data_IF_395105493887
#
_entry.id   IF_395105493887
#
_cell.length_a   1.000
_cell.length_b   1.000
_cell.length_c   1.000
_cell.angle_alpha   90.00
_cell.angle_beta   90.00
_cell.angle_gamma   90.00
#
_symmetry.space_group_name_H-M   'P 1'
#
loop_
_entity.id
_entity.type
_entity.pdbx_description
1 polymer ?
#
# COMPACT_ATOMS: atom_id res chain seq x y z
N UNK A 1 -10.94 13.84 -19.77
CA UNK A 1 -11.34 11.81 -20.19
C UNK A 1 -11.20 11.23 -18.71
N UNK A 2 -11.63 10.48 -18.32
CA UNK A 2 -11.43 9.81 -17.08
C UNK A 2 -9.99 9.52 -16.91
N UNK A 3 -9.67 9.82 -15.73
CA UNK A 3 -8.16 9.46 -15.09
C UNK A 3 -8.05 7.91 -14.84
N UNK A 4 -7.22 7.06 -15.45
CA UNK A 4 -6.99 6.26 -14.77
C UNK A 4 -6.28 6.32 -13.83
N UNK A 5 -5.74 5.48 -12.38
CA UNK A 5 -4.77 5.32 -11.47
C UNK A 5 -4.04 4.11 -10.80
N UNK A 6 -3.11 3.65 -11.57
CA UNK A 6 -2.54 2.42 -11.12
C UNK A 6 -1.73 2.29 -10.17
N UNK A 7 -1.95 2.18 -8.86
CA UNK A 7 -0.76 1.44 -7.83
C UNK A 7 -0.47 0.26 -7.85
N UNK A 8 1.12 0.26 -7.88
CA UNK A 8 1.30 -1.32 -7.99
C UNK A 8 2.68 -1.26 -7.36
N UNK A 9 2.90 -2.89 -6.68
CA UNK A 9 4.56 -3.41 -6.30
C UNK A 9 5.15 -4.65 -6.57
N UNK A 10 5.98 -4.97 -6.48
CA UNK A 10 6.12 -6.14 -6.67
C UNK A 10 7.96 -6.37 -5.80
N UNK A 11 8.20 -6.91 -4.63
CA UNK A 11 9.67 -7.60 -4.29
C UNK A 11 10.12 -8.42 -5.47
N UNK A 12 11.14 -7.81 -5.99
CA UNK A 12 11.78 -9.06 -7.07
C UNK A 12 13.24 -8.59 -6.98
N UNK A 13 14.60 -9.45 -7.45
CA UNK A 13 15.74 -9.20 -7.17
C UNK A 13 15.61 -8.71 -8.77
N UNK A 14 16.28 -7.51 -8.36
CA UNK A 14 17.17 -6.78 -9.59
C UNK A 14 18.22 -5.93 -9.78
N UNK A 15 19.40 -6.85 -10.01
CA UNK A 15 20.49 -6.50 -9.66
C UNK A 15 20.74 -5.14 -10.43
N UNK A 16 20.48 -4.81 -11.80
CA UNK A 16 20.75 -4.15 -12.84
C UNK A 16 19.32 -2.80 -12.73
N UNK A 17 18.62 -2.38 -11.63
CA UNK A 17 17.64 -1.41 -11.35
C UNK A 17 18.04 -0.34 -11.78
N UNK A 18 19.61 -0.16 -11.65
CA UNK A 18 19.88 1.51 -12.21
C UNK A 18 19.72 1.61 -13.29
N UNK A 19 19.95 0.40 -14.19
CA UNK A 19 19.86 0.26 -15.82
C UNK A 19 18.37 0.70 -16.42
N UNK A 20 17.82 0.11 -15.69
CA UNK A 20 16.02 -0.10 -15.75
C UNK A 20 15.71 1.48 -16.06
N UNK A 21 15.67 2.31 -14.96
CA UNK A 21 15.74 4.02 -15.06
C UNK A 21 15.27 4.81 -15.98
N UNK A 22 16.24 4.57 -16.86
CA UNK A 22 16.07 5.30 -18.02
C UNK A 22 15.27 4.80 -18.94
N UNK A 23 14.84 3.40 -19.10
CA UNK A 23 13.96 2.38 -20.47
C UNK A 23 12.80 2.82 -19.88
N UNK A 24 12.05 2.78 -18.48
CA UNK A 24 11.28 2.57 -17.87
C UNK A 24 10.63 4.47 -18.12
N UNK A 25 11.66 5.18 -17.92
CA UNK A 25 11.12 6.63 -18.27
C UNK A 25 10.63 6.62 -19.42
N UNK A 26 11.63 6.60 -20.60
CA UNK A 26 10.89 6.51 -22.14
C UNK A 26 9.14 6.30 -22.26
N UNK A 27 9.58 4.63 -21.60
CA UNK A 27 8.16 3.92 -21.88
C UNK A 27 6.93 5.13 -21.00
N UNK A 28 7.26 5.18 -19.67
CA UNK A 28 6.59 6.34 -19.54
C UNK A 28 6.00 7.75 -19.72
N UNK A 29 6.61 8.32 -20.32
CA UNK A 29 6.76 9.06 -21.27
C UNK A 29 6.30 9.34 -22.81
N UNK A 30 6.28 8.12 -22.94
CA UNK A 30 5.58 8.18 -24.41
C UNK A 30 4.37 7.45 -24.14
N UNK A 31 3.87 7.12 -23.16
CA UNK A 31 2.15 6.85 -22.78
C UNK A 31 1.90 7.90 -22.17
N UNK A 32 2.41 9.39 -22.00
CA UNK A 32 2.08 10.23 -21.44
C UNK A 32 1.77 10.15 -20.03
N UNK A 33 2.10 8.87 -19.19
CA UNK A 33 2.15 9.46 -18.01
C UNK A 33 2.46 9.65 -16.68
N UNK A 34 2.02 9.98 -15.31
CA UNK A 34 2.36 10.75 -14.98
C UNK A 34 2.33 9.99 -12.98
N UNK A 35 3.38 10.32 -12.37
CA UNK A 35 3.37 9.89 -10.85
C UNK A 35 4.55 9.54 -10.80
N UNK A 36 4.57 8.57 -10.02
CA UNK A 36 5.76 8.53 -9.18
C UNK A 36 6.27 6.79 -9.15
N UNK A 37 7.30 6.35 -9.77
CA UNK A 37 8.04 5.08 -9.34
C UNK A 37 9.45 4.98 -8.74
N UNK A 38 9.60 3.74 -7.86
CA UNK A 38 10.27 3.25 -7.09
C UNK A 38 10.94 2.45 -7.48
N UNK A 39 12.31 2.30 -7.96
CA UNK A 39 13.14 1.09 -8.21
C UNK A 39 14.67 0.93 -7.19
N UNK A 40 14.58 -0.29 -6.64
CA UNK A 40 15.57 -0.97 -5.85
C UNK A 40 16.31 -1.78 -6.38
N UNK A 41 17.39 -2.89 -5.75
CA UNK A 41 17.38 -4.01 -5.88
C UNK A 41 16.41 -4.89 -5.63
N UNK A 42 15.58 -4.54 -4.60
CA UNK A 42 14.57 -5.34 -4.30
C UNK A 42 13.19 -5.23 -4.97
N UNK A 43 13.36 -4.27 -5.85
CA UNK A 43 12.25 -4.79 -6.71
C UNK A 43 11.62 -3.59 -7.43
N UNK A 44 9.98 -3.13 -7.50
CA UNK A 44 9.41 -1.78 -8.19
C UNK A 44 8.16 -1.64 -7.49
N UNK A 45 8.39 -0.27 -6.69
CA UNK A 45 6.58 0.61 -6.37
C UNK A 45 6.67 1.70 -6.79
N UNK A 46 4.99 1.96 -7.25
CA UNK A 46 4.66 3.27 -8.08
C UNK A 46 2.91 3.58 -7.73
N UNK A 47 3.12 4.65 -8.00
CA UNK A 47 1.47 4.80 -8.15
C UNK A 47 1.85 5.89 -9.74
N UNK A 48 0.89 5.27 -10.69
CA UNK A 48 0.94 5.99 -11.93
C UNK A 48 -0.37 6.46 -12.60
N UNK A 49 -0.23 7.83 -13.39
CA UNK A 49 -1.45 8.34 -13.24
C UNK A 49 -1.96 8.58 -15.03
N UNK A 50 -3.00 8.20 -16.03
CA UNK A 50 -2.94 8.64 -17.35
C UNK A 50 -4.29 8.25 -17.97
N UNK A 51 -4.51 8.01 -19.58
CA UNK A 51 -5.27 7.97 -20.48
C UNK A 51 -5.23 5.93 -19.63
N UNK A 52 -6.69 5.71 -20.07
CA UNK A 52 -7.31 3.99 -19.19
C UNK A 52 -5.89 3.62 -20.31
N UNK A 53 -6.44 3.30 -21.62
CA UNK A 53 -5.15 1.99 -22.95
C UNK A 53 -4.01 2.66 -22.21
N UNK A 54 -3.81 3.93 -21.87
CA UNK A 54 -1.67 3.75 -21.52
C UNK A 54 -1.69 3.36 -20.76
N UNK A 55 -2.31 3.41 -19.15
CA UNK A 55 -1.92 2.65 -18.41
C UNK A 55 -1.91 1.29 -18.41
N UNK A 56 -3.03 0.35 -19.57
CA UNK A 56 -3.15 -0.56 -19.73
C UNK A 56 -2.15 -1.27 -20.58
N UNK A 57 -1.52 -0.32 -21.18
CA UNK A 57 -0.13 -0.56 -22.13
C UNK A 57 0.88 -0.59 -21.38
N UNK A 58 1.27 0.19 -20.11
CA UNK A 58 2.25 0.36 -19.07
C UNK A 58 2.09 -1.11 -18.36
N UNK A 59 0.93 -1.56 -18.07
CA UNK A 59 0.70 -2.81 -17.20
C UNK A 59 1.23 -3.87 -17.93
N UNK A 60 1.35 -4.09 -19.26
CA UNK A 60 1.32 -4.96 -20.36
C UNK A 60 2.57 -5.14 -20.16
N UNK A 61 3.40 -3.68 -20.57
CA UNK A 61 4.78 -3.44 -20.59
C UNK A 61 5.27 -4.08 -19.60
N UNK A 62 5.10 -4.08 -18.16
CA UNK A 62 5.94 -4.60 -17.01
C UNK A 62 6.04 -5.94 -16.85
N UNK A 63 5.02 -6.73 -17.58
CA UNK A 63 4.71 -8.47 -17.49
C UNK A 63 5.24 -8.98 -18.50
N UNK A 64 5.08 -8.66 -19.74
CA UNK A 64 5.66 -9.13 -21.13
C UNK A 64 6.64 -8.45 -21.93
N UNK A 65 7.32 -7.05 -21.28
CA UNK A 65 7.94 -6.85 -22.22
C UNK A 65 9.56 -7.31 -21.70
N UNK A 66 10.79 -7.73 -22.38
CA UNK A 66 12.26 -8.10 -22.30
C UNK A 66 12.45 -7.33 -20.84
N UNK A 67 12.07 -5.50 -20.71
CA UNK A 67 12.67 -4.96 -19.36
C UNK A 67 12.98 -5.09 -18.47
N UNK A 68 11.95 -6.17 -17.80
CA UNK A 68 11.84 -6.89 -16.60
C UNK A 68 12.63 -8.27 -16.72
N UNK A 69 12.89 -8.79 -18.18
CA UNK A 69 12.69 -10.31 -18.13
C UNK A 69 12.05 -11.83 -17.72
N UNK A 70 10.89 -10.86 -17.37
CA UNK A 70 9.93 -11.85 -16.57
C UNK A 70 9.79 -11.83 -14.99
N UNK A 71 11.10 -11.05 -14.63
CA UNK A 71 10.86 -11.22 -13.06
C UNK A 71 9.89 -9.93 -12.58
N UNK A 72 8.63 -9.60 -13.39
CA UNK A 72 7.55 -9.07 -12.31
C UNK A 72 6.35 -9.98 -12.72
N UNK A 73 6.45 -10.79 -12.99
CA UNK A 73 5.23 -12.10 -12.76
C UNK A 73 4.35 -12.33 -11.96
N UNK A 74 4.48 -11.26 -10.77
CA UNK A 74 3.35 -11.47 -9.44
C UNK A 74 3.48 -9.94 -9.40
N UNK A 75 2.84 -9.33 -10.20
CA UNK A 75 2.66 -7.28 -9.84
C UNK A 75 1.44 -7.46 -8.98
N UNK A 76 1.58 -6.73 -7.74
CA UNK A 76 0.55 -6.22 -6.75
C UNK A 76 -0.07 -5.23 -7.87
N UNK A 77 -1.41 -4.98 -7.95
CA UNK A 77 -1.89 -4.16 -8.82
C UNK A 77 -3.19 -3.96 -8.55
N UNK A 78 -3.33 -2.28 -8.58
CA UNK A 78 -4.77 -2.22 -7.90
C UNK A 78 -5.37 -0.82 -9.11
N UNK A 79 -6.46 -0.56 -9.44
CA UNK A 79 -6.85 0.52 -10.57
C UNK A 79 -8.18 1.10 -9.78
N UNK A 80 -7.41 2.28 -9.77
CA UNK A 80 -8.79 3.70 -9.22
C UNK A 80 -8.93 4.72 -10.40
N UNK A 81 -10.04 5.34 -10.37
CA UNK A 81 -10.15 6.63 -11.27
C UNK A 81 -10.07 7.91 -10.37
N UNK A 82 -9.43 8.91 -11.27
CA UNK A 82 -9.21 10.35 -10.95
C UNK A 82 -9.95 11.32 -11.55
N UNK A 83 -10.86 12.38 -10.89
CA UNK A 83 -11.65 13.15 -12.01
C UNK A 83 -10.67 14.19 -12.55
N UNK A 84 -9.85 14.21 -11.91
CA UNK A 84 -8.57 14.85 -12.58
C UNK A 84 -7.08 14.29 -12.69
N UNK A 85 -6.46 14.89 -13.06
CA UNK A 85 -4.68 14.43 -13.39
C UNK A 85 -4.05 14.55 -11.76
N UNK A 86 -3.80 13.47 -11.12
CA UNK A 86 -3.57 13.52 -9.33
C UNK A 86 -1.61 14.01 -9.16
N UNK A 87 -1.36 14.27 -10.31
CA UNK A 87 0.00 13.85 -10.34
C UNK A 87 0.46 15.46 -11.10
N UNK A 88 1.31 16.87 -10.87
CA UNK A 88 1.79 17.14 -11.84
C UNK A 88 3.09 16.62 -13.09
N UNK A 89 3.50 15.90 -12.40
CA UNK A 89 5.28 15.28 -13.40
C UNK A 89 5.18 13.95 -13.01
N UNK A 90 5.94 13.24 -14.13
CA UNK A 90 6.60 11.56 -14.16
C UNK A 90 7.85 11.87 -13.07
N UNK A 91 8.01 10.81 -11.80
CA UNK A 91 9.31 10.78 -11.48
C UNK A 91 9.63 9.30 -11.29
N UNK A 92 10.99 9.08 -11.49
CA UNK A 92 11.37 7.54 -11.43
C UNK A 92 12.84 8.09 -10.65
N UNK A 93 12.43 7.11 -9.06
CA UNK A 93 13.49 7.33 -8.53
C UNK A 93 14.33 5.80 -8.07
N UNK A 94 15.66 6.35 -8.32
CA UNK A 94 16.41 5.06 -7.71
C UNK A 94 16.52 5.31 -5.93
N UNK A 95 16.10 4.00 -5.55
CA UNK A 95 16.31 4.02 -3.85
C UNK A 95 17.19 2.98 -3.61
N UNK A 96 16.99 2.80 -2.03
CA UNK A 96 17.95 1.55 -1.37
C UNK A 96 16.92 0.40 -0.84
N UNK A 97 15.46 0.92 -1.07
CA UNK A 97 14.25 0.49 -0.16
C UNK A 97 12.88 0.44 -1.55
N UNK A 98 12.30 -0.21 -1.70
CA UNK A 98 11.28 0.34 -3.03
C UNK A 98 9.87 0.88 -1.56
N UNK A 99 10.20 0.51 -0.10
CA UNK A 99 9.39 1.17 0.97
C UNK A 99 10.74 0.92 2.09
N UNK A 100 10.75 2.26 2.66
CA UNK A 100 11.98 2.22 3.58
C UNK A 100 11.77 1.77 4.80
N UNK A 101 12.48 0.61 5.42
CA UNK A 101 12.08 -0.23 6.70
C UNK A 101 13.42 -0.35 7.60
N UNK A 102 14.59 0.07 6.70
CA UNK A 102 15.91 -0.15 7.06
C UNK A 102 16.33 -0.99 8.39
N UNK A 103 15.70 -2.61 8.27
CA UNK A 103 16.16 -3.76 8.42
C UNK A 103 16.42 -4.73 7.66
N UNK A 104 17.92 -5.53 7.82
CA UNK A 104 17.61 -6.37 6.52
C UNK A 104 17.15 -8.11 6.98
N UNK A 105 16.49 -8.06 8.15
CA UNK A 105 16.05 -9.53 8.64
C UNK A 105 14.16 -8.95 7.94
N UNK A 106 13.88 -7.91 7.27
CA UNK A 106 12.44 -7.83 6.85
C UNK A 106 12.88 -7.95 5.65
N UNK A 107 13.35 -8.68 4.83
CA UNK A 107 13.32 -9.47 3.38
C UNK A 107 11.88 -10.23 3.12
N UNK A 108 10.90 -9.75 2.27
CA UNK A 108 9.86 -10.07 1.55
C UNK A 108 10.14 -11.41 0.68
N UNK A 109 10.98 -11.43 0.06
CA UNK A 109 11.65 -12.35 -1.21
C UNK A 109 12.10 -13.62 -0.08
N UNK A 110 12.23 -13.76 0.77
CA UNK A 110 12.30 -14.88 1.75
C UNK A 110 11.40 -15.49 2.61
N UNK A 111 10.71 -14.77 3.33
CA UNK A 111 9.35 -14.82 3.80
C UNK A 111 9.05 -13.90 4.29
N UNK A 112 7.21 -14.04 3.80
CA UNK A 112 6.08 -12.77 4.67
C UNK A 112 5.28 -14.12 5.41
N UNK A 113 3.85 -12.87 6.23
CA UNK A 113 3.00 -13.26 6.79
C UNK A 113 2.24 -13.73 5.47
N UNK A 114 1.11 -14.59 6.11
CA UNK A 114 0.19 -15.05 5.77
C UNK A 114 -1.03 -14.36 5.23
N UNK A 115 -1.26 -13.92 3.81
CA UNK A 115 -1.92 -13.35 3.11
C UNK A 115 -3.00 -13.49 3.57
N UNK A 116 -4.53 -12.69 3.81
CA UNK A 116 -5.73 -12.78 4.12
C UNK A 116 -6.99 -11.91 3.04
N UNK A 117 -7.42 -12.43 2.20
CA UNK A 117 -8.44 -11.98 1.26
C UNK A 117 -9.34 -11.12 1.99
N UNK A 118 -10.13 -10.03 1.56
CA UNK A 118 -10.65 -8.75 2.13
C UNK A 118 -11.83 -9.57 2.28
N UNK A 119 -12.86 -10.57 1.79
CA UNK A 119 -13.75 -11.51 2.27
C UNK A 119 -13.77 -11.91 3.97
N UNK A 120 -12.30 -12.30 3.99
CA UNK A 120 -12.33 -13.23 5.42
C UNK A 120 -11.74 -12.11 6.32
N UNK A 121 -11.04 -11.09 5.84
CA UNK A 121 -10.40 -10.21 6.83
C UNK A 121 -10.94 -9.81 7.97
N UNK A 122 -12.73 -9.34 7.56
CA UNK A 122 -13.54 -8.94 9.35
C UNK A 122 -14.02 -9.91 10.14
N UNK A 123 -13.50 -11.40 9.48
CA UNK A 123 -13.53 -12.55 10.22
C UNK A 123 -12.18 -12.49 11.26
N UNK A 124 -11.12 -12.72 10.94
CA UNK A 124 -9.98 -12.32 11.34
C UNK A 124 -9.99 -11.43 12.56
N UNK A 125 -10.14 -10.50 12.25
CA UNK A 125 -10.08 -9.01 12.73
C UNK A 125 -11.11 -8.94 13.64
N UNK A 126 -11.90 -9.10 13.67
CA UNK A 126 -13.31 -9.92 14.59
C UNK A 126 -13.10 -10.92 16.14
N UNK A 127 -12.24 -11.30 15.61
CA UNK A 127 -11.80 -12.42 16.59
C UNK A 127 -11.16 -12.03 18.57
N UNK A 128 -11.33 -12.14 19.00
CA UNK A 128 -10.68 -11.66 19.99
C UNK A 128 -9.29 -11.36 20.60
N UNK A 129 -8.68 -12.73 20.38
CA UNK A 129 -7.40 -13.23 20.04
C UNK A 129 -6.47 -12.24 19.10
N UNK A 130 -6.78 -11.80 18.54
CA UNK A 130 -5.97 -11.19 17.28
C UNK A 130 -5.53 -9.79 17.57
N UNK A 131 -4.60 -9.42 17.47
CA UNK A 131 -4.06 -8.00 17.39
C UNK A 131 -4.24 -7.52 16.49
N UNK A 132 -4.98 -6.49 15.91
CA UNK A 132 -4.69 -5.75 14.79
C UNK A 132 -4.19 -4.42 14.97
N UNK A 133 -2.91 -4.24 13.61
CA UNK A 133 -2.65 -3.47 13.92
C UNK A 133 -2.18 -2.32 12.32
N UNK A 134 -2.41 -1.30 12.77
CA UNK A 134 -1.91 -0.13 11.10
C UNK A 134 -0.97 0.18 11.33
N UNK A 135 -0.17 -0.71 9.93
CA UNK A 135 1.12 -0.49 9.76
C UNK A 135 1.60 0.98 9.33
N UNK A 136 0.78 2.14 9.17
CA UNK A 136 0.61 3.38 8.14
C UNK A 136 1.65 4.35 9.18
N UNK A 137 1.80 5.53 8.58
CA UNK A 137 1.91 6.54 9.54
C UNK A 137 1.31 7.42 10.14
N UNK A 138 1.10 8.28 11.14
CA UNK A 138 0.34 8.91 12.10
C UNK A 138 -0.96 9.71 11.33
N UNK A 139 -0.47 10.48 10.53
CA UNK A 139 -0.81 11.45 9.29
C UNK A 139 -2.13 10.38 9.28
N UNK A 140 -2.02 9.46 8.50
CA UNK A 140 -2.89 8.32 7.61
C UNK A 140 -3.62 7.93 7.81
N UNK A 141 -3.48 6.86 9.38
CA UNK A 141 -4.12 6.76 10.41
C UNK A 141 -5.31 7.82 11.30
N UNK A 142 -4.92 8.82 11.34
CA UNK A 142 -5.96 9.89 11.58
C UNK A 142 -7.31 10.39 10.62
N UNK A 143 -6.90 9.92 9.91
CA UNK A 143 -7.77 10.19 8.59
C UNK A 143 -8.68 8.79 8.31
N UNK A 144 -8.74 7.91 8.81
CA UNK A 144 -9.35 6.36 9.08
C UNK A 144 -8.58 5.71 9.61
N UNK A 145 -9.16 4.09 10.01
CA UNK A 145 -8.56 3.02 10.26
C UNK A 145 -9.50 2.19 10.61
N UNK A 146 -9.23 1.05 10.58
CA UNK A 146 -9.94 -0.54 11.38
C UNK A 146 -10.58 -0.22 12.52
N UNK A 147 -11.55 -0.54 12.63
CA UNK A 147 -12.09 -0.26 14.35
C UNK A 147 -11.75 -1.42 15.05
N UNK A 148 -11.15 -1.09 16.11
CA UNK A 148 -10.49 -1.67 16.92
C UNK A 148 -8.86 -1.77 16.85
N UNK A 149 -8.07 -1.15 15.50
CA UNK A 149 -7.03 -1.45 15.46
C UNK A 149 -6.01 -0.47 16.30
N UNK A 150 -4.73 -1.16 16.26
CA UNK A 150 -3.58 -0.40 17.35
C UNK A 150 -2.61 0.52 16.13
N UNK A 151 -2.92 1.52 16.67
CA UNK A 151 -2.06 2.90 16.13
C UNK A 151 -0.42 2.76 16.85
N UNK A 152 0.36 2.53 16.01
CA UNK A 152 1.43 2.42 16.46
C UNK A 152 2.48 4.11 17.08
N UNK A 153 1.49 5.39 16.59
CA UNK A 153 1.71 6.58 16.35
C UNK A 153 3.41 6.81 15.64
N UNK A 154 3.70 6.06 14.34
CA UNK A 154 4.86 6.33 14.03
C UNK A 154 4.93 7.19 13.28
N UNK A 155 5.99 8.29 13.11
CA UNK A 155 6.33 9.11 11.93
C UNK A 155 6.56 8.87 10.62
N UNK A 156 7.03 7.80 11.05
CA UNK A 156 7.63 6.94 9.29
C UNK A 156 7.24 5.25 9.20
N UNK A 157 7.42 4.95 8.71
CA UNK A 157 7.13 3.37 8.67
C UNK A 157 8.83 2.82 9.06
N UNK A 158 9.24 3.03 8.75
CA UNK A 158 11.27 2.82 9.64
C UNK A 158 11.22 2.41 11.00
N UNK A 159 10.13 3.42 11.75
CA UNK A 159 9.75 2.60 12.84
C UNK A 159 8.95 1.96 13.49
N UNK A 160 8.03 1.72 12.66
CA UNK A 160 7.28 0.08 13.28
C UNK A 160 8.01 -0.77 13.44
N UNK A 161 9.50 -1.15 13.51
CA UNK A 161 10.62 -2.11 14.05
C UNK A 161 10.65 -1.53 15.70
N UNK A 162 10.55 -0.20 16.13
CA UNK A 162 10.87 0.41 17.07
C UNK A 162 9.31 0.11 18.42
N UNK A 163 8.19 0.37 17.41
CA UNK A 163 7.70 0.13 18.04
C UNK A 163 7.43 -1.25 17.88
N UNK A 164 7.57 -2.35 17.39
CA UNK A 164 7.23 -4.09 17.92
C UNK A 164 8.24 -4.76 18.53
N UNK A 165 9.41 -3.90 18.98
CA UNK A 165 10.38 -4.11 19.70
C UNK A 165 10.09 -3.95 21.39
N UNK A 166 9.26 -2.45 21.17
CA UNK A 166 9.00 -2.08 22.91
C UNK A 166 7.38 -2.75 23.31
N UNK A 167 6.33 -2.94 21.97
CA UNK A 167 5.23 -3.33 22.65
C UNK A 167 4.44 -4.77 22.04
N UNK A 168 5.36 -5.38 21.25
CA UNK A 168 5.02 -6.99 20.79
C UNK A 168 5.97 -7.85 21.48
N UNK A 169 5.26 -9.13 22.23
CA UNK A 169 5.83 -9.81 22.51
C UNK A 169 5.53 -11.26 21.96
N UNK A 170 6.00 -12.20 21.39
CA UNK A 170 5.94 -13.42 20.73
C UNK A 170 5.58 -14.19 21.82
N UNK A 171 5.53 -14.24 22.70
CA UNK A 171 4.23 -15.44 23.75
C UNK A 171 3.21 -14.80 23.97
N UNK A 172 3.04 -13.56 24.27
CA UNK A 172 1.71 -12.80 24.60
C UNK A 172 0.33 -12.52 23.49
N UNK A 173 1.05 -12.13 22.32
CA UNK A 173 0.26 -11.51 20.91
C UNK A 173 0.91 -12.44 19.65
N UNK A 174 0.26 -14.04 19.95
CA UNK A 174 0.34 -14.59 18.98
C UNK A 174 -0.42 -14.73 18.04
N UNK A 175 -1.40 -14.26 17.59
CA UNK A 175 -1.87 -13.92 16.46
C UNK A 175 -2.05 -12.36 16.18
N UNK A 176 -1.12 -11.81 15.14
CA UNK A 176 -1.40 -10.43 14.52
C UNK A 176 -1.67 -10.07 13.27
N UNK A 177 -2.83 -9.26 12.62
CA UNK A 177 -3.04 -8.80 11.64
C UNK A 177 -2.68 -7.29 11.26
N UNK A 178 -2.24 -7.03 10.63
CA UNK A 178 -1.38 -6.11 10.03
C UNK A 178 -2.08 -5.31 8.50
N UNK A 179 -2.20 -4.10 8.37
CA UNK A 179 -2.93 -3.74 7.36
C UNK A 179 -1.88 -2.20 6.97
N UNK A 180 -2.45 -2.05 5.75
CA UNK A 180 -1.78 -0.66 5.21
C UNK A 180 -2.37 0.16 3.56
N UNK A 181 -2.34 0.69 3.20
CA UNK A 181 -2.93 1.61 2.49
C UNK A 181 -2.69 0.35 0.94
N UNK A 182 -1.44 -0.76 0.33
CA UNK A 182 -1.78 -1.06 -0.96
C UNK A 182 -1.22 -2.57 -0.42
N UNK A 183 -0.84 -3.02 0.82
CA UNK A 183 -0.14 -3.96 1.30
C UNK A 183 1.54 -4.05 1.56
N UNK A 184 2.36 -3.43 0.42
CA UNK A 184 3.75 -3.52 0.45
C UNK A 184 4.45 -3.17 1.85
N UNK A 185 3.92 -2.37 2.78
CA UNK A 185 4.52 -2.22 3.93
C UNK A 185 4.43 -3.86 4.89
N UNK A 186 3.23 -4.09 4.85
CA UNK A 186 2.97 -5.70 5.59
C UNK A 186 3.59 -6.46 5.41
N UNK A 187 4.48 -6.41 4.07
CA UNK A 187 4.92 -7.55 3.46
C UNK A 187 6.59 -7.44 3.91
N UNK A 188 6.84 -6.39 4.67
CA UNK A 188 8.08 -5.96 5.17
C UNK A 188 7.63 -5.85 6.89
N UNK A 189 6.68 -5.74 7.11
CA UNK A 189 6.53 -5.79 8.72
C UNK A 189 6.72 -7.33 9.09
N UNK A 190 5.53 -7.88 8.18
CA UNK A 190 5.28 -9.43 8.48
C UNK A 190 6.30 -10.43 8.27
N UNK A 191 7.51 -10.12 7.35
CA UNK A 191 8.83 -10.70 7.48
C UNK A 191 9.74 -10.28 8.57
N UNK A 192 10.11 -9.02 9.09
CA UNK A 192 10.68 -8.89 10.23
C UNK A 192 9.85 -9.05 11.71
N UNK A 193 8.59 -9.37 11.69
CA UNK A 193 7.80 -10.11 12.87
C UNK A 193 8.53 -11.38 12.78
N UNK A 194 8.34 -12.16 11.58
CA UNK A 194 8.50 -13.66 11.72
C UNK A 194 9.94 -14.28 12.43
N UNK A 195 11.00 -13.20 11.39
CA UNK A 195 12.46 -13.34 12.21
C UNK A 195 12.62 -13.30 13.29
N UNK A 196 11.19 -12.87 14.38
CA UNK A 196 11.32 -12.36 15.47
C UNK A 196 10.71 -13.58 16.40
N UNK A 197 10.04 -14.29 15.68
CA UNK A 197 9.28 -16.15 16.35
C UNK A 197 7.86 -15.39 17.03
N UNK A 198 7.55 -14.35 16.41
CA UNK A 198 6.16 -14.21 15.75
C UNK A 198 5.09 -15.59 14.87
N UNK A 199 4.11 -16.23 15.41
CA UNK A 199 4.15 -17.52 14.27
C UNK A 199 2.97 -17.25 13.53
N UNK A 200 1.78 -16.84 14.04
CA UNK A 200 0.70 -16.48 13.52
C UNK A 200 0.57 -14.94 12.90
N UNK A 201 1.57 -14.20 11.74
CA UNK A 201 0.94 -13.11 11.26
C UNK A 201 0.69 -13.15 10.09
N UNK A 202 -0.57 -12.15 9.67
CA UNK A 202 -0.90 -12.22 8.76
C UNK A 202 -1.41 -10.79 8.73
N UNK A 203 -1.84 -10.48 6.89
CA UNK A 203 -1.78 -9.21 6.00
C UNK A 203 -2.70 -9.47 5.23
N UNK A 204 -3.27 -8.12 5.10
CA UNK A 204 -4.57 -7.92 4.25
C UNK A 204 -4.12 -7.81 2.92
N UNK A 205 -4.34 -8.97 2.20
CA UNK A 205 -3.89 -8.84 0.58
C UNK A 205 -4.46 -7.57 -0.13
N UNK A 206 -3.24 -6.92 -0.91
CA UNK A 206 -3.64 -5.90 -1.28
C UNK A 206 -4.22 -4.56 -0.34
N UNK A 207 -3.91 -4.76 0.86
CA UNK A 207 -4.46 -3.85 1.74
C UNK A 207 -5.52 -3.13 1.57
N UNK A 208 -5.72 -1.59 2.10
CA UNK A 208 -7.00 -0.94 2.26
C UNK A 208 -8.14 -1.02 1.03
N UNK A 209 -7.02 -0.64 0.09
CA UNK A 209 -7.64 -0.60 -1.21
C UNK A 209 -8.37 -1.41 -2.12
N UNK A 210 -8.25 -2.72 -1.82
CA UNK A 210 -8.68 -4.17 -1.86
C UNK A 210 -9.81 -4.51 -1.17
N UNK A 211 -9.41 -4.01 0.03
CA UNK A 211 -11.00 -4.42 0.96
C UNK A 211 -12.07 -3.33 1.05
N UNK A 212 -11.94 -1.83 0.72
CA UNK A 212 -12.86 -1.19 0.14
C UNK A 212 -13.56 -1.46 -1.07
N UNK A 213 -12.87 -1.89 -2.35
CA UNK A 213 -13.14 -2.57 -3.51
C UNK A 213 -14.08 -3.66 -3.06
N UNK A 214 -13.78 -4.66 -2.39
CA UNK A 214 -14.64 -5.81 -2.65
C UNK A 214 -15.39 -6.12 -1.39
N UNK A 215 -15.18 -5.47 -0.02
CA UNK A 215 -16.09 -5.82 0.95
C UNK A 215 -17.00 -4.20 0.95
N UNK A 216 -19.06 -4.89 0.82
CA UNK A 216 -19.69 -3.87 1.12
C UNK A 216 -19.64 -2.70 2.35
N UNK A 217 -20.40 -1.29 1.93
CA UNK A 217 -19.93 -1.01 3.03
C UNK A 217 -20.81 -1.09 4.21
N UNK A 218 -22.14 -1.18 3.96
CA UNK A 218 -22.73 -1.93 4.95
C UNK A 218 -21.99 -3.16 6.50
N UNK A 219 -21.50 -4.02 5.81
CA UNK A 219 -20.56 -4.89 6.32
C UNK A 219 -19.36 -4.38 6.57
N UNK A 220 -18.34 -3.19 6.50
CA UNK A 220 -17.35 -2.63 6.49
C UNK A 220 -17.04 -1.70 7.96
N UNK A 221 -15.74 -2.69 8.37
CA UNK A 221 -15.26 -2.25 9.93
C UNK A 221 -14.37 -1.27 9.42
N UNK A 222 -13.85 -0.68 8.04
CA UNK A 222 -13.28 0.51 8.21
C UNK A 222 -13.81 1.72 8.03
N UNK A 223 -13.39 3.01 9.27
CA UNK A 223 -13.44 3.90 9.55
C UNK A 223 -13.44 5.63 8.82
N UNK A 224 -14.09 5.87 8.29
CA UNK A 224 -13.02 7.38 8.02
C UNK A 224 -12.64 6.97 5.94
N UNK A 225 -11.55 7.75 5.93
CA UNK A 225 -11.00 7.76 4.55
C UNK A 225 -9.95 6.98 4.30
N UNK A 226 -9.39 6.29 3.36
CA UNK A 226 -7.92 5.85 3.27
C UNK A 226 -7.14 6.81 2.60
N UNK A 227 -5.96 7.26 3.14
CA UNK A 227 -4.81 8.08 2.83
C UNK A 227 -4.35 7.62 1.22
N UNK A 228 -4.19 8.95 0.52
CA UNK A 228 -3.56 8.08 -0.91
C UNK A 228 -2.37 9.10 -1.03
N UNK A 229 -1.14 8.94 -1.87
CA UNK A 229 -0.01 9.71 -2.02
C UNK A 229 0.29 10.40 -2.73
N UNK A 230 -1.01 10.72 -3.26
CA UNK A 230 -1.32 12.04 -4.54
C UNK A 230 -2.20 12.85 -4.14
N UNK A 231 -2.68 13.93 -5.33
CA UNK A 231 -3.74 15.01 -5.29
C UNK A 231 -4.59 14.81 -4.83
N UNK A 232 -5.43 13.45 -4.60
CA UNK A 232 -7.02 12.97 -4.17
C UNK A 232 -6.91 13.00 -2.86
N UNK A 233 -5.62 12.97 -2.24
CA UNK A 233 -5.67 12.83 -0.85
C UNK A 233 -6.25 11.63 0.04
N UNK A 234 -7.06 11.17 -0.28
CA UNK A 234 -8.17 9.88 0.37
C UNK A 234 -8.94 9.69 -0.84
N UNK A 235 -9.24 8.22 -0.46
CA UNK A 235 -10.33 7.41 -1.51
C UNK A 235 -11.53 6.87 0.06
N UNK A 236 -12.65 7.05 -0.46
CA UNK A 236 -13.29 5.99 -0.03
C UNK A 236 -13.54 4.44 -0.33
N UNK A 237 -15.11 4.41 0.24
CA UNK A 237 -15.72 2.59 -0.41
C UNK A 237 -15.72 2.72 -1.82
N UNK A 238 -15.40 2.02 -2.63
CA UNK A 238 -15.69 1.94 -4.34
C UNK A 238 -14.15 2.49 -4.98
N UNK A 239 -13.30 2.78 -4.08
CA UNK A 239 -12.52 3.52 -4.39
C UNK A 239 -12.61 4.85 -4.93
N UNK A 240 -13.82 5.75 -4.52
CA UNK A 240 -13.94 7.26 -5.06
C UNK A 240 -13.51 7.83 -3.96
N UNK A 241 -13.00 9.40 -5.15
CA UNK A 241 -13.02 10.66 -4.25
C UNK A 241 -14.02 10.71 -3.73
N UNK A 242 -14.33 11.36 -2.55
CA UNK A 242 -15.08 12.31 -1.94
C UNK A 242 -14.98 13.59 -2.69
N UNK A 243 -16.03 14.25 -2.92
CA UNK A 243 -16.20 15.94 -3.24
C UNK A 243 -15.98 16.18 -1.66
N UNK A 244 -14.97 17.85 -2.12
CA UNK A 244 -14.74 18.38 -1.37
C UNK A 244 -15.70 19.19 -0.10
N UNK A 245 -16.88 19.07 -0.39
CA UNK A 245 -18.19 19.81 -0.31
C UNK A 245 -18.58 19.06 1.58
N UNK A 246 -17.89 18.32 2.15
CA UNK A 246 -17.87 17.49 3.21
C UNK A 246 -17.37 18.29 4.54
N UNK A 247 -15.68 18.70 4.06
CA UNK A 247 -14.81 19.39 4.79
C UNK A 247 -15.94 20.70 5.52
N UNK A 248 -16.99 20.89 5.37
CA UNK A 248 -17.61 22.37 5.86
C UNK A 248 -18.69 22.37 6.68
N UNK A 249 -19.17 21.21 7.00
CA UNK A 249 -20.23 20.38 8.05
C UNK A 249 -19.56 19.87 8.98
N UNK A 250 -18.26 19.65 9.08
CA UNK A 250 -17.83 19.38 10.84
C UNK A 250 -17.44 20.64 11.25
N UNK A 251 -17.30 21.78 11.03
CA UNK A 251 -17.08 23.08 11.98
C UNK A 251 -18.32 23.41 12.28
N UNK A 252 -18.89 23.55 12.00
CA UNK A 252 -20.40 24.17 11.98
C UNK A 252 -21.54 22.91 13.29
N UNK A 253 -20.87 21.86 13.75
CA UNK A 253 -21.74 21.17 14.66
C UNK A 253 -20.52 20.93 16.13
N UNK A 254 -19.74 21.77 16.22
CA UNK A 254 -18.95 21.73 17.40
C UNK A 254 -19.22 23.48 17.50
N UNK A 255 -19.65 24.08 17.95
CA UNK A 255 -20.82 25.56 18.00
C UNK A 255 -21.98 25.84 19.01
N UNK A 256 -23.10 24.43 19.22
CA UNK A 256 -23.89 24.32 20.16
C UNK A 256 -23.20 23.87 21.63
#
# INVERSE_FOLDING_TARGET
MPTKVAAFYQFASLPDFRELREPLRTLCADLALKGSVLLAHEGINGTLAGGPEAIDEFVAALRHSDLFGGRLDHLELKFSNAASMPFGRLKIRLKKEIVTFGDESADPTRQVGTYVEPRDWNQLIGSPDTVLIDTRNAFEVAIGTFEGATDPAIASFGKFKDFAAHHLDPARHRKIAMFCTGGIRCEKASSYLLARGFTEVYHLKGGILNYLEHVPEGESRWRGECFVFDERVALGHGLRERPAELESQTELESSE
#
